data_IF_438217135520
#
_entry.id   IF_438217135520
#
_cell.length_a   1.000
_cell.length_b   1.000
_cell.length_c   1.000
_cell.angle_alpha   90.00
_cell.angle_beta   90.00
_cell.angle_gamma   90.00
#
_symmetry.space_group_name_H-M   'P 1'
#
loop_
_entity.id
_entity.type
_entity.pdbx_description
1 polymer ?
#
# COMPACT_ATOMS: atom_id res chain seq x y z
N UNK A 1 0.12 -9.03 31.41
CA UNK A 1 -1.46 -9.41 29.90
C UNK A 1 -0.80 -9.07 28.92
N UNK A 2 -0.52 -10.28 28.79
CA UNK A 2 0.47 -11.19 27.37
C UNK A 2 0.87 -9.93 25.96
N UNK A 3 1.52 -10.55 25.22
CA UNK A 3 2.21 -9.73 24.08
C UNK A 3 1.39 -10.34 23.18
N UNK A 4 0.84 -10.42 22.78
CA UNK A 4 0.06 -10.48 21.72
C UNK A 4 -0.64 -9.62 20.62
N UNK A 5 -0.97 -8.15 21.29
CA UNK A 5 -1.26 -7.33 20.42
C UNK A 5 -0.17 -6.37 19.61
N UNK A 6 1.03 -6.92 20.13
CA UNK A 6 2.01 -5.92 19.20
C UNK A 6 2.56 -6.41 17.44
N UNK A 7 1.67 -7.89 17.57
CA UNK A 7 2.08 -8.06 16.12
C UNK A 7 0.63 -7.72 15.47
N UNK A 8 -0.29 -7.24 16.06
CA UNK A 8 -1.42 -6.77 15.01
C UNK A 8 -1.27 -5.00 14.78
N UNK A 9 -0.35 -4.60 15.97
CA UNK A 9 -0.32 -3.01 15.46
C UNK A 9 0.65 -2.59 14.58
N UNK A 10 1.84 -3.25 14.86
CA UNK A 10 2.99 -3.44 14.58
C UNK A 10 3.80 -4.64 13.78
N UNK A 11 3.21 -4.91 12.47
CA UNK A 11 3.29 -5.96 11.47
C UNK A 11 4.62 -6.26 11.68
N UNK A 12 6.17 -6.45 11.84
CA UNK A 12 7.82 -6.02 11.68
C UNK A 12 8.09 -6.36 10.23
N UNK A 13 7.09 -6.23 9.18
CA UNK A 13 7.35 -5.96 8.18
C UNK A 13 6.80 -5.28 6.79
N UNK A 14 6.69 -4.23 7.83
CA UNK A 14 6.33 -2.98 6.40
C UNK A 14 7.39 -1.38 6.64
N UNK A 15 7.78 -1.77 7.85
CA UNK A 15 8.67 -0.42 7.99
C UNK A 15 10.15 -0.37 6.17
N UNK A 16 10.04 0.20 5.62
CA UNK A 16 10.82 0.45 4.22
C UNK A 16 11.21 1.89 4.01
N UNK A 17 12.19 2.31 4.84
CA UNK A 17 12.32 4.00 4.78
C UNK A 17 12.06 4.07 6.38
N UNK A 18 12.14 5.51 6.27
CA UNK A 18 11.58 6.32 7.77
C UNK A 18 10.25 6.74 7.82
N UNK A 19 9.56 6.22 6.40
CA UNK A 19 7.86 6.72 6.60
C UNK A 19 7.49 4.85 6.63
N UNK A 20 6.31 4.71 7.20
CA UNK A 20 5.55 3.69 6.78
C UNK A 20 4.47 4.02 5.45
N UNK A 21 4.08 2.88 5.01
CA UNK A 21 3.15 3.32 3.76
C UNK A 21 1.86 3.45 4.19
N UNK A 22 1.74 3.24 5.61
CA UNK A 22 0.03 3.44 5.95
C UNK A 22 0.57 5.11 6.24
N UNK A 23 1.16 5.51 6.88
CA UNK A 23 1.66 6.76 7.55
C UNK A 23 1.12 7.71 5.92
N UNK A 24 2.23 7.18 4.74
CA UNK A 24 1.92 8.05 3.73
C UNK A 24 0.50 7.82 2.82
N UNK A 25 0.00 7.52 3.09
CA UNK A 25 -1.50 7.16 3.05
C UNK A 25 -2.33 7.91 2.81
N UNK A 26 -2.09 7.75 4.57
CA UNK A 26 -2.84 8.76 5.41
C UNK A 26 -2.75 10.45 5.04
N UNK A 27 -1.42 10.68 5.49
CA UNK A 27 -0.82 11.84 5.43
C UNK A 27 -1.41 12.61 3.76
N UNK A 28 -0.84 11.75 2.66
CA UNK A 28 -1.53 12.34 1.64
C UNK A 28 -3.19 12.03 1.10
N UNK A 29 -3.76 11.68 2.24
CA UNK A 29 -5.40 11.55 2.31
C UNK A 29 -5.69 10.70 1.21
N UNK A 30 -4.42 9.52 0.69
CA UNK A 30 -5.19 8.86 -0.24
C UNK A 30 -6.55 7.76 -0.41
N UNK A 31 -7.24 7.91 -1.26
CA UNK A 31 -8.75 6.91 -1.03
C UNK A 31 -8.00 5.56 -1.50
N UNK A 32 -9.09 4.46 -1.04
CA UNK A 32 -8.89 3.54 -0.89
C UNK A 32 -7.71 2.63 -2.89
N UNK A 33 -8.02 3.72 -4.17
CA UNK A 33 -7.32 2.94 -4.68
C UNK A 33 -6.24 3.32 -4.67
N UNK A 34 -5.74 4.35 -4.91
CA UNK A 34 -4.30 5.44 -5.14
C UNK A 34 -4.11 4.62 -3.55
N UNK A 35 -4.22 4.63 -2.23
CA UNK A 35 -3.50 3.48 -0.92
C UNK A 35 -3.42 2.81 -1.53
N UNK A 36 -3.91 1.63 -2.44
CA UNK A 36 -3.13 0.64 -2.87
C UNK A 36 -2.17 0.46 -4.01
N UNK A 37 -2.22 1.66 -4.82
CA UNK A 37 -0.88 1.53 -5.64
C UNK A 37 -0.08 1.81 -4.98
N UNK A 38 0.14 2.76 -3.75
CA UNK A 38 1.36 3.31 -3.26
C UNK A 38 1.67 2.02 -2.31
N UNK A 39 1.09 1.02 -1.70
CA UNK A 39 0.64 -0.32 -0.61
C UNK A 39 1.81 -1.24 -1.86
N UNK A 40 0.72 -1.60 -2.96
CA UNK A 40 1.64 -2.62 -4.08
C UNK A 40 3.08 -2.33 -4.57
N UNK A 41 3.38 -0.56 -5.03
CA UNK A 41 4.89 -0.06 -5.25
C UNK A 41 5.60 -0.36 -3.96
N UNK A 42 5.21 -0.05 -3.43
CA UNK A 42 6.71 -0.46 -1.88
C UNK A 42 6.66 -1.54 -1.71
N UNK A 43 5.41 -2.36 -1.84
CA UNK A 43 5.85 -4.16 -1.73
C UNK A 43 6.99 -4.77 -2.82
N UNK A 44 6.30 -4.33 -3.61
CA UNK A 44 7.11 -4.64 -5.10
C UNK A 44 8.77 -4.31 -4.75
N UNK A 45 9.47 -3.51 -3.99
CA UNK A 45 10.83 -3.37 -3.67
C UNK A 45 10.95 -4.39 -2.72
N UNK A 46 10.28 -4.86 -2.08
CA UNK A 46 10.67 -5.39 -0.69
C UNK A 46 10.27 -7.55 -0.42
N UNK A 47 9.15 -7.70 -1.01
CA UNK A 47 8.47 -8.50 -0.77
C UNK A 47 7.41 -9.74 -2.15
N UNK A 48 7.82 -11.16 -2.39
CA UNK A 48 6.98 -11.90 -3.18
C UNK A 48 7.07 -11.28 -4.75
N UNK A 49 6.39 -11.31 -5.46
CA UNK A 49 6.74 -11.46 -6.61
C UNK A 49 6.74 -10.19 -7.64
N UNK A 50 7.55 -8.88 -7.48
CA UNK A 50 7.81 -7.74 -7.89
C UNK A 50 6.96 -7.28 -9.25
N UNK A 51 6.71 -8.50 -10.28
CA UNK A 51 5.77 -7.96 -11.34
C UNK A 51 4.52 -8.38 -10.83
N UNK A 52 4.03 -9.38 -10.05
CA UNK A 52 2.79 -9.54 -9.87
C UNK A 52 2.06 -8.68 -9.10
N UNK A 53 3.16 -7.51 -8.08
CA UNK A 53 2.82 -6.77 -7.48
C UNK A 53 2.51 -5.35 -8.05
N UNK A 54 3.07 -4.99 -9.11
CA UNK A 54 3.80 -4.04 -10.50
C UNK A 54 1.99 -3.98 -11.02
N UNK A 55 1.77 -5.20 -11.32
CA UNK A 55 0.43 -5.69 -11.86
C UNK A 55 -0.86 -5.28 -11.25
N UNK A 56 -0.58 -5.48 -9.70
CA UNK A 56 -2.08 -5.02 -9.00
C UNK A 56 -1.93 -3.30 -8.95
N UNK A 57 -0.83 -2.95 -8.84
CA UNK A 57 -0.59 -1.67 -8.64
C UNK A 57 -1.42 -0.81 -9.96
N UNK A 58 -0.54 -1.05 -11.10
CA UNK A 58 -1.49 -0.81 -12.59
C UNK A 58 -2.73 -1.43 -12.22
N UNK A 59 -3.40 -2.28 -11.93
CA UNK A 59 -5.10 -2.34 -11.75
C UNK A 59 -5.54 -1.70 -11.33
N UNK A 60 -5.09 -1.19 -9.77
CA UNK A 60 -5.58 -0.19 -9.40
C UNK A 60 -5.72 1.33 -9.85
N UNK A 61 -4.50 1.84 -10.29
CA UNK A 61 -4.17 3.13 -11.12
C UNK A 61 -5.50 2.79 -12.14
N UNK A 62 -5.38 1.99 -13.05
CA UNK A 62 -6.17 2.27 -14.71
C UNK A 62 -7.54 2.01 -13.30
N UNK A 63 -8.24 1.61 -12.56
CA UNK A 63 -9.93 1.55 -12.34
C UNK A 63 -9.88 2.79 -11.75
N UNK A 64 -8.59 3.81 -11.27
CA UNK A 64 -9.04 5.25 -10.75
C UNK A 64 -9.06 6.50 -11.91
N UNK A 65 -8.49 5.99 -12.76
CA UNK A 65 -8.42 6.82 -14.37
C UNK A 65 -9.54 6.86 -14.85
N UNK A 66 -9.89 5.05 -14.83
CA UNK A 66 -11.25 5.07 -15.08
C UNK A 66 -12.50 5.58 -14.32
N UNK A 67 -12.60 5.52 -13.14
CA UNK A 67 -13.39 6.64 -12.42
C UNK A 67 -13.80 7.77 -12.81
N UNK A 68 -12.24 8.77 -12.69
CA UNK A 68 -12.42 9.88 -13.05
C UNK A 68 -12.46 10.55 -14.33
N UNK A 69 -12.41 9.57 -15.50
CA UNK A 69 -12.89 9.75 -16.66
C UNK A 69 -14.32 9.89 -17.12
N UNK A 70 -15.07 9.31 -15.89
CA UNK A 70 -16.49 9.13 -16.11
C UNK A 70 -16.98 10.64 -15.81
N UNK A 71 -16.46 11.05 -14.28
CA UNK A 71 -16.86 12.47 -13.74
C UNK A 71 -16.96 14.05 -14.58
#
# INVERSE_FOLDING_TARGET
>A
MTEASERIDHPPHYTFGAIEVIDAIEAWDLGFRLGNVIKYVARAAHKGDRLADLRKARWYLDREIVRLERE
#
